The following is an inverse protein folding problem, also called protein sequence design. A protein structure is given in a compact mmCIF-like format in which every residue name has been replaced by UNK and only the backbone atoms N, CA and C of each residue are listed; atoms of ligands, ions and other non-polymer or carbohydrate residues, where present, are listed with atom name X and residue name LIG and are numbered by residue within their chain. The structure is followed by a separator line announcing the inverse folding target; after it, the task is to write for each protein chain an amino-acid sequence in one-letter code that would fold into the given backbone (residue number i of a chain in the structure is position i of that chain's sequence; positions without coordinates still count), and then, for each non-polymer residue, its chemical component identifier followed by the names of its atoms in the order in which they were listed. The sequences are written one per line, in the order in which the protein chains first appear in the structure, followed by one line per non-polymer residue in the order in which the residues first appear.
data_IF_218019032466
#
_entry.id   IF_218019032466
#
_cell.length_a   1.000
_cell.length_b   1.000
_cell.length_c   1.000
_cell.angle_alpha   90.00
_cell.angle_beta   90.00
_cell.angle_gamma   90.00
#
_symmetry.space_group_name_H-M   'P 1'
#
loop_
_entity.id
_entity.type
_entity.pdbx_description
1 polymer ?
#
# COMPACT_ATOMS: atom_id res chain seq x y z
N UNK A 1 12.23 15.68 -12.29
CA UNK A 1 12.64 14.29 -11.37
C UNK A 1 11.66 13.05 -11.96
N UNK A 2 12.63 11.86 -11.94
CA UNK A 2 12.51 10.86 -12.81
C UNK A 2 11.15 9.99 -12.17
N UNK A 3 10.08 9.95 -12.21
CA UNK A 3 9.15 8.87 -11.74
C UNK A 3 8.47 7.94 -12.22
N UNK A 4 8.59 6.48 -11.73
CA UNK A 4 7.82 5.40 -12.51
C UNK A 4 7.56 4.47 -11.28
N UNK A 5 6.08 3.84 -11.33
CA UNK A 5 4.97 3.04 -10.72
C UNK A 5 5.66 1.30 -11.09
N UNK A 6 6.07 0.64 -11.20
CA UNK A 6 6.58 -0.49 -11.34
C UNK A 6 5.79 -2.17 -11.08
N UNK A 7 5.89 -3.17 -10.96
CA UNK A 7 6.10 -4.33 -10.41
C UNK A 7 7.41 -4.11 -9.49
N UNK A 8 7.22 -4.81 -8.65
CA UNK A 8 8.15 -5.72 -8.02
C UNK A 8 9.56 -6.06 -8.59
N UNK A 9 10.37 -6.02 -8.67
CA UNK A 9 11.90 -6.83 -9.39
C UNK A 9 12.94 -6.95 -8.48
N UNK A 10 13.91 -7.60 -9.01
CA UNK A 10 14.90 -8.21 -7.94
C UNK A 10 16.15 -6.87 -8.21
N UNK A 11 15.65 -5.97 -9.79
CA UNK A 11 17.06 -4.89 -9.69
C UNK A 11 16.70 -3.90 -8.92
N UNK A 12 15.86 -3.69 -8.09
CA UNK A 12 15.59 -2.68 -6.56
C UNK A 12 15.86 -3.00 -5.59
N UNK A 13 16.55 -4.81 -5.30
CA UNK A 13 16.82 -5.15 -3.90
C UNK A 13 18.00 -4.29 -3.19
N UNK A 14 18.97 -3.83 -3.23
CA UNK A 14 19.78 -2.68 -2.63
C UNK A 14 18.74 -2.03 -2.10
N UNK A 15 17.96 -1.07 -2.69
CA UNK A 15 17.19 0.30 -2.55
C UNK A 15 15.80 -0.41 -1.43
N UNK A 16 15.75 -1.65 -1.33
CA UNK A 16 14.45 -1.99 -0.78
C UNK A 16 15.29 -1.80 0.79
N UNK A 17 16.16 -2.82 0.49
CA UNK A 17 16.99 -2.73 1.84
C UNK A 17 17.20 -1.57 2.75
N UNK A 18 17.63 -0.51 1.82
CA UNK A 18 17.61 0.65 2.24
C UNK A 18 16.32 1.01 2.60
N UNK A 19 15.34 0.93 2.08
CA UNK A 19 14.25 1.70 2.89
C UNK A 19 14.00 0.95 3.94
N UNK A 20 13.87 -0.55 4.12
CA UNK A 20 13.69 -1.31 5.62
C UNK A 20 14.64 -0.63 6.30
N UNK A 21 15.71 -0.39 6.32
CA UNK A 21 17.29 -0.07 7.53
C UNK A 21 16.92 1.78 7.41
N UNK A 22 15.94 2.39 6.87
CA UNK A 22 15.95 3.71 7.30
C UNK A 22 14.40 3.99 7.77
N UNK A 23 13.98 3.10 7.91
CA UNK A 23 12.14 2.69 8.70
C UNK A 23 13.03 2.93 9.98
N UNK A 24 13.70 2.21 10.22
CA UNK A 24 14.54 2.07 12.35
C UNK A 24 13.41 0.84 12.58
N UNK A 25 12.71 2.01 13.84
CA UNK A 25 11.72 1.36 14.21
C UNK A 25 10.13 2.10 13.78
N UNK A 26 9.87 2.51 13.12
CA UNK A 26 9.07 2.32 12.54
C UNK A 26 7.83 1.61 11.86
N UNK A 27 7.01 1.29 12.27
CA UNK A 27 5.95 0.06 11.53
C UNK A 27 6.31 -0.39 10.28
N UNK A 28 6.54 -0.90 9.65
CA UNK A 28 7.09 -1.51 7.98
C UNK A 28 5.65 -1.16 7.79
N UNK A 29 5.01 -0.80 6.78
CA UNK A 29 3.36 -0.94 5.97
C UNK A 29 3.88 -0.52 4.48
N UNK A 30 2.95 -1.27 3.39
CA UNK A 30 2.07 -1.87 3.72
C UNK A 30 2.09 -3.75 4.09
N UNK A 31 1.39 -4.61 4.06
CA UNK A 31 1.41 -5.61 4.74
C UNK A 31 2.82 -6.77 3.81
N UNK A 32 3.04 -6.40 2.77
CA UNK A 32 4.17 -7.18 1.74
C UNK A 32 5.72 -6.92 2.27
N UNK A 33 5.93 -5.53 3.38
CA UNK A 33 7.34 -5.27 3.51
C UNK A 33 7.50 -6.05 4.84
N UNK A 34 6.51 -6.60 5.33
CA UNK A 34 6.54 -7.36 6.78
C UNK A 34 6.88 -8.49 6.14
N UNK A 35 6.98 -9.41 4.84
CA UNK A 35 7.39 -10.62 4.74
C UNK A 35 8.98 -10.61 4.55
N UNK A 36 9.28 -11.73 4.94
CA UNK A 36 10.95 -12.02 4.79
C UNK A 36 11.92 -11.48 3.31
N UNK A 37 12.95 -10.93 3.41
CA UNK A 37 13.37 -10.22 2.53
C UNK A 37 15.10 -10.58 2.19
N UNK A 38 15.19 -11.54 3.16
CA UNK A 38 16.55 -12.09 3.05
C UNK A 38 16.78 -13.09 2.06
N UNK A 39 16.38 -13.97 1.16
CA UNK A 39 15.99 -14.38 -0.30
C UNK A 39 15.21 -13.13 -0.73
N UNK A 40 16.04 -12.51 -1.57
CA UNK A 40 14.95 -11.37 -2.54
C UNK A 40 14.43 -12.06 -3.61
N UNK A 41 14.73 -12.54 -4.36
CA UNK A 41 14.52 -13.33 -5.39
C UNK A 41 13.12 -13.99 -4.88
N UNK A 42 13.09 -15.36 -4.10
CA UNK A 42 11.78 -15.26 -3.27
C UNK A 42 10.81 -14.69 -2.66
N UNK A 43 10.99 -13.36 -2.31
CA UNK A 43 10.16 -12.67 -1.32
C UNK A 43 9.54 -11.90 -3.19
N UNK A 44 10.48 -11.65 -4.47
CA UNK A 44 9.50 -10.94 -5.40
C UNK A 44 8.91 -12.27 -6.20
N UNK A 45 8.86 -13.43 -6.40
CA UNK A 45 8.39 -14.72 -6.54
C UNK A 45 6.69 -14.53 -5.72
N UNK A 46 7.27 -14.67 -4.37
CA UNK A 46 5.81 -14.60 -3.59
C UNK A 46 4.68 -13.31 -3.43
N UNK A 47 5.97 -12.64 -4.17
CA UNK A 47 4.46 -10.98 -4.42
C UNK A 47 3.58 -11.22 -5.61
N UNK A 48 4.27 -12.45 -6.41
CA UNK A 48 3.84 -12.80 -8.12
C UNK A 48 2.51 -13.56 -7.66
N UNK A 49 2.51 -14.47 -7.01
CA UNK A 49 2.07 -15.36 -6.18
C UNK A 49 0.55 -15.04 -5.87
N UNK A 50 0.91 -14.38 -4.89
CA UNK A 50 0.51 -13.19 -3.88
C UNK A 50 -0.81 -12.55 -5.06
N UNK A 51 -0.64 -12.25 -6.41
CA UNK A 51 -1.25 -11.53 -7.87
C UNK A 51 -2.38 -12.20 -7.77
N UNK A 52 -2.12 -13.74 -8.00
CA UNK A 52 -2.84 -14.90 -8.26
C UNK A 52 -3.84 -15.72 -7.23
N UNK A 53 -3.44 -15.18 -5.91
CA UNK A 53 -3.70 -16.12 -4.85
C UNK A 53 -2.88 -17.66 -4.70
N UNK A 54 -2.06 -17.93 -5.36
CA UNK A 54 -1.46 -18.91 -5.02
C UNK A 54 -0.28 -18.51 -3.76
N UNK A 55 -0.34 -19.80 -2.87
CA UNK A 55 0.17 -19.91 -1.87
C UNK A 55 -0.06 -18.66 -0.72
N UNK A 56 -1.26 -18.17 -0.66
CA UNK A 56 -1.66 -17.38 0.12
C UNK A 56 -1.59 -17.37 1.80
N UNK A 57 -1.42 -17.37 2.82
CA UNK A 57 -1.50 -17.64 3.76
C UNK A 57 -2.96 -17.37 4.55
N UNK A 58 -3.54 -17.89 5.60
CA UNK A 58 -4.61 -18.15 5.81
C UNK A 58 -5.11 -16.49 6.65
N UNK A 59 -6.00 -16.00 5.70
CA UNK A 59 -6.75 -14.28 6.00
C UNK A 59 -6.19 -13.40 5.26
N UNK A 60 -5.12 -13.43 4.29
CA UNK A 60 -5.04 -12.77 3.33
C UNK A 60 -6.07 -12.88 2.06
N UNK A 61 -5.91 -12.38 1.34
CA UNK A 61 -6.32 -11.78 -0.05
C UNK A 61 -5.40 -12.06 -1.48
N UNK A 62 -5.91 -12.19 -2.43
CA UNK A 62 -5.15 -11.80 -3.71
C UNK A 62 -5.17 -10.49 -3.85
N UNK A 63 -3.48 -9.86 -3.58
CA UNK A 63 -3.13 -9.03 -4.12
C UNK A 63 -2.28 -8.37 -4.65
N UNK A 64 -2.45 -7.13 -5.25
CA UNK A 64 -0.63 -6.51 -6.02
C UNK A 64 -0.05 -6.20 -5.64
N UNK A 65 1.47 -5.90 -5.64
CA UNK A 65 2.06 -4.72 -5.03
C UNK A 65 2.91 -4.25 -6.57
N UNK A 66 2.89 -2.42 -5.87
CA UNK A 66 3.42 -1.60 -6.70
C UNK A 66 4.62 -0.83 -5.91
N UNK A 67 5.72 -0.99 -7.21
CA UNK A 67 6.57 0.06 -6.34
C UNK A 67 7.07 1.60 -6.61
N UNK A 68 6.80 2.83 -6.20
CA UNK A 68 7.06 4.01 -6.70
C UNK A 68 8.99 4.08 -6.64
N UNK A 69 9.04 4.08 -8.04
CA UNK A 69 10.62 4.61 -8.24
C UNK A 69 10.82 6.09 -8.25
N UNK A 70 11.40 6.97 -7.48
CA UNK A 70 11.91 8.06 -7.95
C UNK A 70 13.43 8.34 -7.81
N UNK A 71 14.03 8.84 -9.02
CA UNK A 71 15.29 8.90 -9.43
C UNK A 71 16.00 7.58 -9.01
N UNK A 72 15.75 6.60 -10.15
CA UNK A 72 15.98 5.08 -9.60
C UNK A 72 16.16 4.59 -8.20
N UNK A 73 15.25 4.71 -7.24
CA UNK A 73 15.28 4.67 -5.68
C UNK A 73 13.76 4.26 -5.89
N UNK A 74 13.80 3.26 -4.83
CA UNK A 74 12.49 2.72 -4.40
C UNK A 74 12.25 3.91 -3.19
N UNK A 75 10.73 4.50 -3.56
CA UNK A 75 10.08 5.90 -2.95
C UNK A 75 9.33 5.33 -1.92
N UNK A 76 8.36 4.27 -2.10
CA UNK A 76 7.26 3.99 -1.79
C UNK A 76 6.63 2.50 -2.52
N UNK A 77 5.80 1.96 -1.47
CA UNK A 77 5.06 0.85 -1.66
C UNK A 77 3.41 0.70 -1.68
N UNK A 78 3.02 0.21 -2.81
CA UNK A 78 1.40 0.24 -2.73
C UNK A 78 1.26 -1.41 -2.72
N UNK A 79 0.34 -2.02 -1.61
CA UNK A 79 -0.49 -3.28 -1.41
C UNK A 79 -2.18 -2.79 -2.18
N UNK A 80 -2.48 -3.63 -3.08
CA UNK A 80 -3.92 -3.39 -3.70
C UNK A 80 -4.29 -4.80 -3.45
N UNK A 81 -5.40 -5.23 -2.52
CA UNK A 81 -5.67 -6.20 -2.30
C UNK A 81 -7.56 -6.37 -3.60
N UNK A 82 -7.24 -7.42 -3.96
CA UNK A 82 -8.30 -7.47 -4.62
C UNK A 82 -9.88 -7.62 -4.88
N UNK A 83 -10.09 -8.21 -3.22
CA UNK A 83 -11.10 -8.46 -2.83
C UNK A 83 -10.64 -8.00 -1.37
N UNK A 84 -11.69 -7.97 -0.09
CA UNK A 84 -12.42 -7.66 1.31
C UNK A 84 -12.72 -9.05 1.46
N UNK A 85 -11.99 -9.47 2.80
CA UNK A 85 -12.55 -10.00 3.62
C UNK A 85 -13.46 -9.64 4.74
N UNK A 86 -14.05 -10.41 5.84
CA UNK A 86 -14.33 -9.63 6.69
C UNK A 86 -13.57 -8.34 7.84
N UNK A 87 -12.39 -9.11 8.03
CA UNK A 87 -11.29 -8.00 8.91
C UNK A 87 -11.73 -7.20 8.03
N UNK A 88 -10.65 -6.94 6.65
CA UNK A 88 -10.51 -6.18 5.82
C UNK A 88 -11.59 -5.11 5.58
N UNK A 89 -12.93 -5.15 5.69
CA UNK A 89 -13.88 -5.02 5.30
C UNK A 89 -14.40 -4.37 6.75
N UNK A 90 -13.95 -4.64 8.04
CA UNK A 90 -14.06 -3.92 8.89
C UNK A 90 -12.61 -2.73 9.06
N UNK A 91 -11.50 -3.22 9.13
CA UNK A 91 -10.37 -2.04 9.70
C UNK A 91 -9.12 -2.48 8.07
N UNK A 92 -9.03 -2.30 7.33
CA UNK A 92 -8.02 -2.55 6.38
C UNK A 92 -8.24 -1.80 4.43
N UNK A 93 -9.23 -1.90 4.47
CA UNK A 93 -8.98 -1.30 3.01
C UNK A 93 -8.65 -2.43 2.13
N UNK A 94 -8.92 -2.01 0.91
CA UNK A 94 -8.52 -2.32 -0.62
C UNK A 94 -7.00 -1.74 -0.83
N UNK A 95 -6.54 -0.77 -0.01
CA UNK A 95 -5.29 -0.30 -0.55
C UNK A 95 -4.53 0.41 0.99
N UNK A 96 -3.06 -0.48 0.90
CA UNK A 96 -2.42 0.17 1.82
C UNK A 96 -1.30 1.04 0.89
N UNK A 97 -0.91 1.81 1.74
CA UNK A 97 0.60 2.96 1.00
C UNK A 97 1.37 3.14 2.03
N UNK A 98 2.82 2.76 1.93
CA UNK A 98 3.79 3.34 2.57
C UNK A 98 5.08 4.21 1.90
N UNK A 99 5.33 5.14 2.23
CA UNK A 99 6.18 6.01 1.94
C UNK A 99 7.44 6.34 2.26
N UNK A 100 8.76 6.34 1.82
CA UNK A 100 10.18 6.35 2.54
C UNK A 100 10.05 7.59 3.06
N UNK A 101 10.81 7.13 4.37
CA UNK A 101 11.40 8.43 4.85
C UNK A 101 11.40 9.97 4.45
N UNK A 102 12.52 9.47 3.45
CA UNK A 102 13.31 10.75 2.86
C UNK A 102 12.91 11.40 1.93
N UNK A 103 11.67 10.99 1.38
CA UNK A 103 10.37 10.63 0.25
C UNK A 103 9.28 11.63 0.56
N UNK A 104 9.29 11.54 1.88
CA UNK A 104 7.73 12.08 2.16
C UNK A 104 8.08 13.25 2.10
N UNK A 105 6.53 14.06 2.42
CA UNK A 105 6.09 15.60 2.45
C UNK A 105 5.97 16.31 0.70
N UNK A 106 6.01 15.69 -0.23
CA UNK A 106 6.53 16.06 -1.42
C UNK A 106 5.75 15.60 -2.13
N UNK A 107 4.31 14.74 -1.96
CA UNK A 107 3.21 14.25 -2.73
C UNK A 107 3.57 13.35 -2.86
N UNK A 108 4.17 11.94 -3.37
CA UNK A 108 4.66 10.93 -3.97
C UNK A 108 3.60 10.08 -3.42
N UNK A 109 3.06 10.34 -1.98
CA UNK A 109 2.35 8.92 -1.64
C UNK A 109 0.56 9.30 -2.36
N UNK A 110 0.16 10.40 -2.52
CA UNK A 110 -1.16 10.68 -3.50
C UNK A 110 -0.64 10.18 -4.94
N UNK A 111 -0.05 10.73 -5.58
CA UNK A 111 0.63 10.03 -6.76
C UNK A 111 0.62 8.03 -7.06
N UNK A 112 1.41 7.81 -6.21
CA UNK A 112 0.87 6.60 -5.53
C UNK A 112 -0.78 5.75 -5.71
N UNK A 113 -0.96 6.70 -4.15
CA UNK A 113 -2.35 6.19 -3.87
C UNK A 113 -3.16 6.48 -5.22
N UNK A 114 -3.42 7.48 -6.14
CA UNK A 114 -4.26 7.85 -7.43
C UNK A 114 -3.93 6.63 -8.63
N UNK A 115 -2.43 6.34 -8.81
CA UNK A 115 -2.27 5.24 -9.87
C UNK A 115 -2.69 3.68 -9.11
N UNK A 116 -2.54 3.46 -7.67
CA UNK A 116 -3.19 2.40 -6.98
C UNK A 116 -5.05 2.61 -7.28
N UNK A 117 -5.95 3.54 -7.49
CA UNK A 117 -7.15 3.35 -7.30
C UNK A 117 -7.11 3.29 -8.77
N UNK A 118 -6.42 3.64 -9.90
CA UNK A 118 -6.32 3.37 -10.95
C UNK A 118 -6.46 2.14 -11.48
N UNK A 119 -5.38 1.29 -11.10
CA UNK A 119 -5.73 -0.73 -11.38
C UNK A 119 -6.56 -1.45 -10.32
N UNK A 120 -7.00 -0.54 -9.24
CA UNK A 120 -8.59 -1.17 -8.92
C UNK A 120 -9.37 -0.81 -9.92
N UNK A 121 -9.82 0.14 -10.47
CA UNK A 121 -10.58 -0.13 -11.09
C UNK A 121 -10.72 -0.76 -12.56
N UNK A 122 -9.26 -0.34 -13.14
CA UNK A 122 -9.17 -2.24 -14.04
C UNK A 122 -9.88 -3.11 -13.57
N UNK A 123 -9.20 -3.94 -12.33
CA UNK A 123 -10.08 -4.83 -11.76
C UNK A 123 -11.19 -5.00 -11.16
N UNK A 124 -12.46 -3.77 -11.93
CA UNK A 124 -13.56 -3.51 -11.34
C UNK A 124 -14.07 -3.46 -9.79
N UNK A 125 -13.27 -3.02 -9.48
CA UNK A 125 -13.27 -2.89 -7.79
C UNK A 125 -13.94 -1.13 -7.70
N UNK A 126 -14.74 -1.08 -7.34
CA UNK A 126 -15.46 0.56 -6.87
C UNK A 126 -16.41 0.33 -6.07
N UNK A 127 -16.94 1.20 -5.15
CA UNK A 127 -16.06 2.04 -4.89
C UNK A 127 -14.78 1.25 -3.90
N UNK A 128 -13.44 1.99 -4.39
CA UNK A 128 -12.01 1.64 -3.73
C UNK A 128 -12.24 2.13 -2.21
N UNK A 129 -12.63 1.12 -1.18
CA UNK A 129 -12.23 1.45 0.16
C UNK A 129 -10.56 1.50 0.87
N UNK A 130 -10.17 2.97 1.23
CA UNK A 130 -9.11 2.85 1.78
C UNK A 130 -9.38 3.57 3.48
N UNK A 131 -8.60 3.02 4.21
CA UNK A 131 -9.20 2.92 5.61
C UNK A 131 -7.75 3.63 6.02
N UNK A 132 -7.67 4.68 7.34
CA UNK A 132 -6.53 5.25 7.88
C UNK A 132 -6.71 5.92 9.44
N UNK A 133 -5.88 5.85 10.45
CA UNK A 133 -5.80 6.25 11.71
C UNK A 133 -6.31 7.42 11.75
N UNK A 134 -7.20 8.23 12.26
CA UNK A 134 -7.81 9.10 11.96
C UNK A 134 -6.78 10.88 12.70
N UNK A 135 -6.17 10.19 13.33
CA UNK A 135 -4.65 11.16 14.13
C UNK A 135 -3.70 11.24 12.88
N UNK A 136 -3.60 10.68 11.81
CA UNK A 136 -2.70 10.30 11.04
C UNK A 136 -3.22 11.50 9.77
N UNK A 137 -3.14 12.29 10.01
CA UNK A 137 -2.99 13.75 9.06
C UNK A 137 -3.07 13.50 7.89
N UNK A 138 -1.78 13.20 7.42
CA UNK A 138 -0.81 12.47 6.27
C UNK A 138 -1.82 11.93 5.60
N UNK A 139 -2.45 10.58 5.92
CA UNK A 139 -2.69 9.66 5.27
C UNK A 139 -4.22 10.22 5.00
N UNK A 140 -4.98 10.63 5.89
CA UNK A 140 -6.02 11.59 5.39
C UNK A 140 -5.79 12.76 4.43
N UNK A 141 -5.31 13.58 4.49
CA UNK A 141 -4.21 14.36 3.79
C UNK A 141 -4.64 13.65 2.45
N UNK A 142 -3.51 12.97 1.84
CA UNK A 142 -3.29 11.58 0.86
C UNK A 142 -4.53 11.72 0.58
N UNK A 143 -5.52 11.07 1.12
CA UNK A 143 -6.72 10.50 1.05
C UNK A 143 -7.60 10.75 0.04
N UNK A 144 -8.03 12.12 1.06
CA UNK A 144 -9.14 13.20 0.43
C UNK A 144 -8.39 13.88 -0.84
N UNK A 145 -7.07 14.49 -1.23
CA UNK A 145 -6.64 14.78 -1.84
C UNK A 145 -6.91 13.92 -3.60
N UNK A 146 -6.83 12.35 -3.08
CA UNK A 146 -7.03 11.51 -4.13
C UNK A 146 -8.81 11.46 -4.25
N UNK A 147 -9.88 12.18 -3.86
CA UNK A 147 -11.03 12.34 -4.12
C UNK A 147 -11.78 11.07 -3.07
N UNK A 148 -11.28 10.78 -1.73
CA UNK A 148 -11.75 9.93 -1.24
C UNK A 148 -12.75 10.74 -0.32
N UNK A 149 -14.00 10.43 0.37
CA UNK A 149 -15.17 10.68 0.95
C UNK A 149 -15.56 9.69 1.78
N UNK A 150 -15.51 10.26 2.86
CA UNK A 150 -15.65 9.64 4.49
C UNK A 150 -16.66 8.68 4.32
N UNK A 151 -16.54 7.71 4.07
CA UNK A 151 -18.02 6.84 4.75
C UNK A 151 -18.20 6.42 5.75
N UNK A 152 -17.72 6.45 6.65
CA UNK A 152 -17.70 5.88 8.23
C UNK A 152 -16.74 6.10 8.75
N UNK A 153 -16.72 5.93 10.65
CA UNK A 153 -15.52 5.89 11.30
C UNK A 153 -15.63 4.72 12.29
N UNK A 154 -14.75 4.34 12.57
CA UNK A 154 -15.06 2.94 13.49
C UNK A 154 -13.66 2.76 14.95
N UNK A 155 -14.39 2.19 16.24
CA UNK A 155 -13.14 2.40 17.01
C UNK A 155 -12.74 0.84 17.17
N UNK A 156 -11.13 0.74 17.06
CA UNK A 156 -10.35 -0.34 17.09
C UNK A 156 -8.96 -0.09 18.14
N UNK A 157 -9.00 -0.94 18.82
CA UNK A 157 -8.10 -0.93 20.31
C UNK A 157 -7.58 0.84 20.76
N UNK A 158 -9.08 1.60 21.20
CA UNK A 158 -8.59 2.65 21.40
C UNK A 158 -8.25 3.78 20.23
N UNK A 159 -8.41 3.48 19.15
CA UNK A 159 -8.16 4.03 17.82
C UNK A 159 -9.50 4.34 17.17
N UNK A 160 -9.64 5.94 16.92
CA UNK A 160 -10.82 6.02 15.48
C UNK A 160 -9.63 5.39 14.40
N UNK A 161 -10.59 4.68 13.39
CA UNK A 161 -10.54 4.47 12.18
C UNK A 161 -11.25 4.83 11.23
N UNK A 162 -10.50 5.69 10.32
CA UNK A 162 -11.44 6.46 9.12
C UNK A 162 -11.27 5.30 8.25
N UNK A 163 -12.60 5.42 7.62
CA UNK A 163 -12.93 4.53 6.26
C UNK A 163 -13.35 5.70 5.11
N UNK A 164 -12.65 5.89 4.01
CA UNK A 164 -13.21 6.13 3.15
C UNK A 164 -13.75 5.41 2.04
N UNK A 165 -14.35 5.51 0.70
CA UNK A 165 -14.75 5.36 -0.41
C UNK A 165 -14.37 6.22 -1.73
N UNK A 166 -13.66 5.31 -2.62
CA UNK A 166 -12.96 6.50 -3.71
C UNK A 166 -13.79 5.77 -5.10
N UNK A 167 -14.83 6.66 -5.36
CA UNK A 167 -15.31 6.09 -6.89
C UNK A 167 -14.31 6.84 -7.89
N UNK A 168 -13.87 7.66 -8.45
CA UNK A 168 -12.98 7.96 -9.69
C UNK A 168 -11.81 7.82 -9.61
#
# INVERSE_FOLDING_TARGET
MDIRIISPTEAFESCYRQYIDELGEEERYPMPMDLSYQDFPALIQTLEEYKYGINLPDGLVPNSTYWLICNNKLAGVANLRHNLNEQLSHAGGHIGIGIRPRFRGVGLGALLLAYTVEKAHDKSIKPVMVHCYGDNAASVGMITACGGQLDSQIELDNKTVLRYAIFR
#
